data_IF_958548303383
#
_entry.id   IF_958548303383
#
_cell.length_a   1.000
_cell.length_b   1.000
_cell.length_c   1.000
_cell.angle_alpha   90.00
_cell.angle_beta   90.00
_cell.angle_gamma   90.00
#
_symmetry.space_group_name_H-M   'P 1'
#
loop_
_entity.id
_entity.type
_entity.pdbx_description
1 polymer ?
#
# COMPACT_ATOMS: atom_id res chain seq x y z
N UNK A 1 3.23 19.06 31.25
CA UNK A 1 2.29 18.73 29.82
C UNK A 1 3.67 18.17 28.95
N UNK A 2 4.08 17.16 29.43
CA UNK A 2 4.55 16.42 28.47
C UNK A 2 4.29 16.51 26.62
N UNK A 3 4.41 17.30 25.74
CA UNK A 3 4.43 17.03 24.12
C UNK A 3 4.74 15.98 23.89
N UNK A 4 3.44 15.06 23.78
CA UNK A 4 3.74 13.89 22.97
C UNK A 4 4.44 14.63 22.06
N UNK A 5 5.37 14.25 20.80
CA UNK A 5 5.94 14.26 20.27
C UNK A 5 5.81 12.82 19.16
N UNK A 6 5.06 12.32 19.09
CA UNK A 6 4.47 11.14 18.40
C UNK A 6 5.26 11.32 16.81
N UNK A 7 6.68 10.29 17.03
CA UNK A 7 7.73 10.27 16.11
C UNK A 7 6.53 9.88 14.85
N UNK A 8 6.86 10.84 13.67
CA UNK A 8 6.42 10.73 12.47
C UNK A 8 6.03 9.35 11.85
N UNK A 9 5.84 8.23 11.68
CA UNK A 9 5.08 6.88 11.25
C UNK A 9 5.44 7.28 9.46
N UNK A 10 6.48 6.78 9.23
CA UNK A 10 7.51 7.18 7.91
C UNK A 10 7.19 5.19 7.39
N UNK A 11 6.12 6.06 6.41
CA UNK A 11 6.24 4.22 5.63
C UNK A 11 6.41 4.70 4.28
N UNK A 12 7.02 3.70 3.44
CA UNK A 12 7.49 3.41 1.86
C UNK A 12 6.75 2.19 1.37
N UNK A 13 6.44 2.23 0.25
CA UNK A 13 6.45 1.05 -0.46
C UNK A 13 6.25 1.34 -2.23
N UNK A 14 6.98 0.32 -2.88
CA UNK A 14 7.01 0.59 -4.43
C UNK A 14 5.78 -0.45 -5.26
N UNK A 15 5.12 0.12 -5.93
CA UNK A 15 4.16 -0.55 -6.35
C UNK A 15 4.41 -0.86 -7.61
N UNK A 16 4.91 -1.91 -8.16
CA UNK A 16 4.91 -2.60 -9.65
C UNK A 16 3.88 -2.47 -10.12
N UNK A 17 3.89 -1.79 -11.70
CA UNK A 17 2.83 -1.62 -12.13
C UNK A 17 2.55 -2.75 -13.32
N UNK A 18 1.90 -3.28 -14.24
CA UNK A 18 2.05 -4.06 -15.25
C UNK A 18 2.69 -3.74 -16.43
N UNK A 19 2.93 -2.55 -16.45
CA UNK A 19 4.02 -1.86 -17.39
C UNK A 19 5.39 -1.75 -17.30
N UNK A 20 5.42 -2.64 -16.08
CA UNK A 20 6.96 -2.29 -15.08
C UNK A 20 7.59 -1.29 -14.44
N UNK A 21 6.35 -0.41 -14.80
CA UNK A 21 6.87 0.68 -13.92
C UNK A 21 6.64 0.86 -12.44
N UNK A 22 7.30 1.74 -11.86
CA UNK A 22 7.26 2.15 -10.20
C UNK A 22 6.30 2.79 -9.83
N UNK A 23 5.59 2.64 -8.80
CA UNK A 23 4.71 3.80 -8.36
C UNK A 23 5.24 3.86 -6.56
N UNK A 24 5.98 5.12 -6.56
CA UNK A 24 6.00 4.82 -5.21
C UNK A 24 5.05 5.68 -4.04
N UNK A 25 4.65 4.70 -3.23
CA UNK A 25 3.85 5.28 -2.07
C UNK A 25 4.41 5.68 -0.72
N UNK A 26 4.18 6.74 -0.44
CA UNK A 26 5.23 7.76 1.00
C UNK A 26 4.20 8.00 1.67
N UNK A 27 4.53 8.32 3.43
CA UNK A 27 3.70 9.40 4.10
C UNK A 27 3.33 11.08 3.66
N UNK A 28 4.63 10.89 3.02
CA UNK A 28 4.96 12.52 2.54
C UNK A 28 4.35 12.78 1.68
N UNK A 29 4.06 12.07 0.22
CA UNK A 29 3.38 12.18 -0.52
C UNK A 29 2.05 11.52 -0.74
N UNK A 30 1.53 10.64 -0.32
CA UNK A 30 0.04 10.60 -0.06
C UNK A 30 -0.52 10.06 1.10
N UNK A 31 0.04 10.64 1.88
CA UNK A 31 -0.41 10.78 3.07
C UNK A 31 -0.50 9.13 3.84
N UNK A 32 -0.10 8.02 2.89
CA UNK A 32 0.27 7.08 3.48
C UNK A 32 0.71 6.68 4.52
N UNK A 33 0.14 5.74 5.68
CA UNK A 33 0.66 5.19 6.92
C UNK A 33 0.04 3.65 7.60
N UNK A 34 0.80 2.90 8.39
CA UNK A 34 0.26 1.28 8.47
C UNK A 34 -1.29 1.81 8.95
N UNK A 35 -1.46 2.72 9.51
CA UNK A 35 -3.01 2.81 9.97
C UNK A 35 -4.18 3.12 8.78
N UNK A 36 -3.07 3.34 7.30
CA UNK A 36 -4.12 3.53 6.48
C UNK A 36 -5.26 2.16 5.95
N UNK A 37 -6.28 2.36 5.98
CA UNK A 37 -6.78 0.91 5.37
C UNK A 37 -6.22 0.59 3.52
N UNK A 38 -6.51 -0.62 3.35
CA UNK A 38 -6.00 -1.13 1.96
C UNK A 38 -6.69 -0.70 0.73
N UNK A 39 -8.06 -0.23 0.96
CA UNK A 39 -9.19 0.39 -0.03
C UNK A 39 -8.40 1.94 -0.38
N UNK A 40 -7.84 2.86 1.18
CA UNK A 40 -7.17 3.90 0.05
C UNK A 40 -5.78 3.35 -0.76
N UNK A 41 -5.60 2.70 -0.56
CA UNK A 41 -4.13 2.36 -1.05
C UNK A 41 -4.46 1.75 -2.41
N UNK A 42 -5.24 1.24 -2.65
CA UNK A 42 -6.22 0.59 -4.02
C UNK A 42 -6.24 2.02 -4.91
N UNK A 43 -7.45 2.57 -4.12
CA UNK A 43 -7.92 3.96 -4.90
C UNK A 43 -6.69 4.97 -5.20
N UNK A 44 -5.53 5.32 -4.44
CA UNK A 44 -4.70 5.74 -5.23
C UNK A 44 -3.76 5.22 -6.19
N UNK A 45 -3.42 3.74 -6.28
CA UNK A 45 -3.24 3.31 -7.80
C UNK A 45 -4.19 2.85 -8.87
N UNK A 46 -5.62 2.74 -8.47
CA UNK A 46 -6.11 2.41 -9.26
C UNK A 46 -6.43 4.30 -9.58
N UNK A 47 -6.79 5.00 -9.52
CA UNK A 47 -6.48 6.42 -10.00
C UNK A 47 -5.24 7.05 -10.55
N UNK A 48 -4.20 6.27 -10.13
CA UNK A 48 -2.62 7.04 -10.99
C UNK A 48 -2.97 6.28 -12.06
N UNK A 49 -3.43 5.10 -11.91
CA UNK A 49 -3.74 4.26 -13.29
C UNK A 49 -4.78 4.91 -14.88
N UNK A 50 -5.65 5.77 -14.10
CA UNK A 50 -6.77 5.50 -14.65
C UNK A 50 -7.78 4.77 -15.56
N UNK A 51 -7.71 3.52 -14.42
CA UNK A 51 -8.69 2.19 -14.32
C UNK A 51 -10.23 2.89 -13.78
N UNK A 52 -11.14 1.87 -15.30
CA UNK A 52 -12.31 2.12 -14.87
C UNK A 52 -13.20 1.10 -14.25
N UNK A 53 -12.68 -0.16 -14.96
CA UNK A 53 -12.86 -1.40 -14.20
C UNK A 53 -12.09 -1.66 -13.39
N UNK A 54 -12.41 -1.49 -12.20
CA UNK A 54 -11.04 -1.71 -10.73
C UNK A 54 -11.32 -2.94 -10.11
N UNK A 55 -12.23 -3.75 -10.63
CA UNK A 55 -13.23 -4.94 -9.79
C UNK A 55 -12.12 -6.38 -10.30
N UNK A 56 -11.35 -6.18 -11.23
CA UNK A 56 -10.52 -7.04 -11.85
C UNK A 56 -9.16 -6.82 -11.68
N UNK A 57 -9.00 -5.49 -10.96
CA UNK A 57 -7.52 -5.56 -10.03
C UNK A 57 -7.48 -5.59 -8.89
N UNK A 58 -6.26 -5.74 -8.45
CA UNK A 58 -5.53 -5.94 -7.13
C UNK A 58 -4.42 -5.55 -6.65
N UNK A 59 -3.87 -5.46 -5.55
CA UNK A 59 -2.75 -5.75 -5.26
C UNK A 59 -2.55 -6.67 -4.41
N UNK A 60 -0.86 -7.42 -4.78
CA UNK A 60 -0.58 -8.29 -4.04
C UNK A 60 1.05 -7.88 -3.45
N UNK A 61 1.54 -8.70 -2.51
CA UNK A 61 2.71 -8.34 -1.86
C UNK A 61 2.74 -9.61 -1.58
N UNK A 62 4.72 -9.98 -1.02
CA UNK A 62 5.12 -10.90 -0.22
C UNK A 62 5.22 -10.99 0.92
N UNK A 63 5.21 -11.32 2.08
CA UNK A 63 5.39 -11.90 3.46
C UNK A 63 7.05 -12.10 3.19
N UNK A 64 7.55 -12.11 4.76
CA UNK A 64 9.25 -12.44 4.41
C UNK A 64 9.20 -13.67 4.48
N UNK A 65 8.81 -14.78 4.20
CA UNK A 65 8.48 -15.99 3.86
C UNK A 65 8.53 -16.45 2.00
N UNK A 66 8.59 -15.16 1.32
CA UNK A 66 7.81 -15.44 0.46
C UNK A 66 6.61 -15.55 -0.61
N UNK A 67 5.42 -15.88 0.66
CA UNK A 67 4.38 -15.97 0.35
C UNK A 67 3.42 -15.07 0.14
N UNK A 68 3.12 -15.43 -1.09
CA UNK A 68 1.72 -14.08 -1.07
C UNK A 68 0.78 -13.93 -0.74
N UNK A 69 0.46 -12.60 -0.77
CA UNK A 69 -1.15 -12.31 -0.11
C UNK A 69 -1.56 -11.19 -0.82
N UNK A 70 -2.68 -10.96 -0.99
CA UNK A 70 -3.40 -9.99 -1.30
C UNK A 70 -3.59 -8.95 -0.51
N UNK A 71 -3.81 -7.49 -0.74
CA UNK A 71 -3.93 -6.58 -0.35
C UNK A 71 -5.60 -6.64 0.13
N UNK A 72 -6.00 -6.82 1.55
CA UNK A 72 -7.35 -6.98 2.11
C UNK A 72 -8.00 -5.82 2.03
N UNK A 73 -9.03 -4.69 1.44
CA UNK A 73 -9.21 -3.40 1.27
C UNK A 73 -9.89 -2.89 3.12
N UNK A 74 -10.54 -4.06 3.54
CA UNK A 74 -10.95 -3.57 4.42
C UNK A 74 -10.38 -3.50 5.79
N UNK A 75 -8.86 -4.08 6.03
CA UNK A 75 -7.83 -3.84 6.81
C UNK A 75 -6.85 -2.69 6.71
N UNK A 76 -6.44 -2.36 7.44
CA UNK A 76 -5.33 -1.35 7.68
C UNK A 76 -3.87 -2.55 7.30
N UNK A 77 -2.59 -1.67 6.82
CA UNK A 77 -1.34 -1.89 6.16
C UNK A 77 -0.72 -2.91 7.67
N UNK A 78 -0.97 -2.19 8.72
CA UNK A 78 -0.28 -2.93 9.91
C UNK A 78 -0.81 -4.23 10.35
N UNK A 79 -2.59 -4.55 10.19
CA UNK A 79 -3.24 -5.67 10.24
C UNK A 79 -3.02 -6.97 9.23
N UNK A 80 -2.03 -6.20 7.93
CA UNK A 80 -1.43 -7.45 6.83
C UNK A 80 0.01 -8.03 7.73
N UNK A 81 -0.18 -9.17 7.30
CA UNK A 81 1.02 -10.19 7.66
C UNK A 81 2.40 -9.99 7.47
N UNK A 82 3.05 -9.50 8.15
CA UNK A 82 4.36 -9.07 7.71
C UNK A 82 4.58 -8.48 6.39
N UNK A 83 3.82 -7.47 5.74
CA UNK A 83 3.56 -6.95 4.65
C UNK A 83 5.21 -6.04 4.30
N UNK A 84 5.80 -5.97 3.39
CA UNK A 84 7.39 -5.69 2.65
C UNK A 84 6.82 -3.74 2.38
N UNK A 85 8.03 -4.13 1.90
CA UNK A 85 7.71 -2.47 1.52
C UNK A 85 7.32 -2.50 -0.18
N UNK A 86 6.67 -3.79 -0.85
CA UNK A 86 6.66 -3.92 -1.95
C UNK A 86 5.88 -4.57 -2.45
N UNK A 87 5.09 -4.09 -3.55
CA UNK A 87 3.24 -4.67 -3.60
C UNK A 87 3.95 -4.88 -5.57
N UNK A 88 2.52 -5.48 -6.10
CA UNK A 88 2.18 -5.58 -7.19
C UNK A 88 1.21 -5.82 -7.96
N UNK A 89 1.03 -4.66 -9.05
CA UNK A 89 -0.77 -5.55 -9.37
C UNK A 89 -1.09 -5.99 -10.25
N UNK A 90 -1.98 -6.56 -10.19
CA UNK A 90 -2.70 -7.83 -10.92
C UNK A 90 -3.98 -7.52 -11.70
#
# INVERSE_FOLDING_TARGET
MGCFCAVPEEFYCEVLLLDESKLTLTTQHQGIKKSTKGSVVLGYVFRHLNLIEIDYFGLRYCDRSHQTFWLDPTKTLAEHKELINSMYII
#
